data_IF_117214394873
#
_entry.id   IF_117214394873
#
_cell.length_a   1.000
_cell.length_b   1.000
_cell.length_c   1.000
_cell.angle_alpha   90.00
_cell.angle_beta   90.00
_cell.angle_gamma   90.00
#
_symmetry.space_group_name_H-M   'P 1'
#
loop_
_entity.id
_entity.type
_entity.pdbx_description
1 polymer ?
#
# COMPACT_ATOMS: atom_id res chain seq x y z
N UNK A 1 0.19 10.73 5.21
CA UNK A 1 1.43 8.96 5.02
C UNK A 1 0.31 8.13 6.28
N UNK A 2 -0.58 7.02 6.17
CA UNK A 2 -1.14 6.64 6.76
C UNK A 2 -0.96 5.03 6.90
N UNK A 3 -0.36 3.75 7.70
CA UNK A 3 0.05 2.57 7.49
C UNK A 3 -1.46 1.89 8.02
N UNK A 4 -2.00 0.67 6.80
CA UNK A 4 -3.09 0.34 6.93
C UNK A 4 -3.01 -0.97 7.59
N UNK A 5 -4.17 -1.57 8.42
CA UNK A 5 -5.11 -2.64 8.10
C UNK A 5 -6.38 -2.15 8.39
N UNK A 6 -7.52 -1.72 7.16
CA UNK A 6 -8.60 -1.72 7.44
C UNK A 6 -9.12 -0.44 7.64
N UNK A 7 -8.40 0.98 7.76
CA UNK A 7 -9.21 2.21 8.61
C UNK A 7 -8.77 2.84 7.49
N UNK A 8 -9.52 4.11 7.32
CA UNK A 8 -9.94 5.38 6.70
C UNK A 8 -10.33 6.64 7.91
N UNK A 9 -9.71 7.63 7.76
CA UNK A 9 -10.03 8.61 8.26
C UNK A 9 -10.22 10.05 6.77
N UNK A 10 -11.41 10.66 7.27
CA UNK A 10 -11.71 12.44 6.16
C UNK A 10 -13.26 12.79 7.17
N UNK A 11 -13.49 14.29 6.81
CA UNK A 11 -14.22 14.23 7.07
C UNK A 11 -15.53 14.52 5.83
N UNK A 12 -16.33 13.31 6.17
CA UNK A 12 -17.04 12.71 4.71
C UNK A 12 -18.57 13.97 4.78
N UNK A 13 -18.54 14.48 5.71
CA UNK A 13 -19.94 15.21 5.83
C UNK A 13 -19.98 16.75 6.04
N UNK A 14 -18.60 17.47 5.82
CA UNK A 14 -18.52 18.49 5.61
C UNK A 14 -18.29 19.14 7.02
N UNK A 15 -18.44 18.76 8.10
CA UNK A 15 -18.46 19.81 9.36
C UNK A 15 -17.10 19.95 10.32
N UNK A 16 -16.19 19.62 9.29
CA UNK A 16 -14.70 19.98 10.08
C UNK A 16 -14.35 18.86 10.95
N UNK A 17 -15.10 17.85 11.25
CA UNK A 17 -14.48 16.73 11.81
C UNK A 17 -14.16 15.76 11.58
N UNK A 18 -12.80 14.96 12.13
CA UNK A 18 -12.42 13.89 10.99
C UNK A 18 -13.37 12.42 11.25
N UNK A 19 -14.03 11.92 10.39
CA UNK A 19 -15.00 10.73 10.24
C UNK A 19 -14.20 9.71 10.13
N UNK A 20 -14.37 8.33 10.81
CA UNK A 20 -14.16 7.32 10.61
C UNK A 20 -14.65 5.89 10.18
N UNK A 21 -13.90 5.14 8.96
CA UNK A 21 -14.24 4.19 8.50
C UNK A 21 -13.57 3.07 8.76
N UNK A 22 -14.02 1.94 8.67
CA UNK A 22 -13.35 0.66 9.01
C UNK A 22 -13.60 -0.82 7.81
N UNK A 23 -12.84 -1.13 7.59
CA UNK A 23 -13.16 -2.72 6.85
C UNK A 23 -13.08 -3.65 7.71
N UNK A 24 -13.90 -4.72 7.45
CA UNK A 24 -13.71 -5.60 8.44
C UNK A 24 -13.43 -6.86 7.77
N UNK A 25 -13.14 -8.07 7.90
CA UNK A 25 -13.63 -9.53 7.61
C UNK A 25 -14.47 -9.84 7.06
N UNK A 26 -14.59 -10.73 5.91
CA UNK A 26 -15.78 -11.32 5.53
C UNK A 26 -16.76 -11.98 6.39
N UNK A 27 -17.88 -11.09 6.10
CA UNK A 27 -18.85 -11.93 7.38
C UNK A 27 -19.57 -10.73 8.20
N UNK A 28 -18.56 -9.83 8.48
CA UNK A 28 -19.27 -8.54 9.22
C UNK A 28 -18.86 -7.30 8.91
N UNK A 29 -20.19 -6.51 8.72
CA UNK A 29 -20.62 -5.58 7.52
C UNK A 29 -19.18 -4.29 8.00
N UNK A 30 -18.51 -3.82 7.01
CA UNK A 30 -17.77 -2.58 7.61
C UNK A 30 -18.43 -1.63 7.86
N UNK A 31 -17.67 -0.79 8.71
CA UNK A 31 -18.40 0.55 9.76
C UNK A 31 -17.76 1.90 8.70
N UNK A 32 -19.12 2.85 9.03
CA UNK A 32 -18.63 4.17 9.12
C UNK A 32 -19.48 5.10 10.10
N UNK A 33 -18.40 5.81 11.16
CA UNK A 33 -18.57 6.05 11.86
C UNK A 33 -18.39 7.93 12.09
N UNK A 34 -19.15 8.70 12.08
CA UNK A 34 -19.24 10.15 12.14
C UNK A 34 -18.83 10.60 13.58
N UNK A 35 -17.66 11.72 13.95
CA UNK A 35 -17.50 12.17 14.71
C UNK A 35 -18.27 13.32 15.30
N UNK A 36 -19.07 13.11 16.38
CA UNK A 36 -19.63 14.14 17.04
C UNK A 36 -18.29 15.51 18.21
N UNK A 37 -18.76 16.83 18.44
CA UNK A 37 -17.62 17.75 18.38
C UNK A 37 -17.48 17.72 20.49
N UNK A 38 -18.39 16.77 20.82
CA UNK A 38 -17.71 16.26 22.13
C UNK A 38 -17.03 15.12 22.08
N UNK A 39 -16.12 14.26 20.76
CA UNK A 39 -15.35 13.65 20.48
C UNK A 39 -15.89 12.50 20.44
N UNK A 40 -17.07 11.79 20.66
CA UNK A 40 -17.65 10.49 20.34
C UNK A 40 -18.11 10.18 19.03
N UNK A 41 -18.45 8.71 18.44
CA UNK A 41 -18.65 8.42 17.58
C UNK A 41 -19.94 7.93 17.20
N UNK A 42 -21.05 8.34 16.28
CA UNK A 42 -22.24 7.74 16.00
C UNK A 42 -21.68 6.79 14.66
N UNK A 43 -22.40 5.99 14.90
CA UNK A 43 -22.77 5.13 13.77
C UNK A 43 -23.76 5.31 12.58
N UNK A 44 -23.02 5.34 11.05
CA UNK A 44 -23.81 6.03 10.33
C UNK A 44 -23.55 5.07 9.24
N UNK A 45 -23.37 3.79 9.15
CA UNK A 45 -23.15 2.66 8.05
C UNK A 45 -24.29 2.33 7.48
N UNK A 46 -25.74 2.48 8.04
CA UNK A 46 -26.65 1.99 6.93
C UNK A 46 -27.29 3.19 6.24
N UNK A 47 -26.75 4.33 6.66
CA UNK A 47 -27.27 5.62 6.19
C UNK A 47 -26.22 5.65 4.93
N UNK A 48 -24.89 5.56 5.05
CA UNK A 48 -23.43 5.49 4.21
C UNK A 48 -23.98 4.91 2.76
N UNK A 49 -24.37 3.49 3.33
CA UNK A 49 -24.43 2.39 2.17
C UNK A 49 -23.33 1.65 2.36
N UNK A 50 -22.36 1.76 2.93
CA UNK A 50 -20.88 0.86 2.82
C UNK A 50 -21.04 0.00 3.93
N UNK A 51 -22.08 -0.65 4.44
CA UNK A 51 -21.99 -1.96 5.17
C UNK A 51 -21.80 -3.05 4.98
N UNK A 52 -20.86 -3.33 3.53
CA UNK A 52 -20.96 -4.70 2.91
C UNK A 52 -20.34 -6.02 3.86
N UNK A 53 -20.71 -6.91 3.39
CA UNK A 53 -20.09 -8.53 3.85
C UNK A 53 -18.87 -8.92 3.40
N UNK A 54 -18.30 -8.46 2.20
CA UNK A 54 -17.61 -8.66 1.46
C UNK A 54 -16.12 -8.18 2.28
N UNK A 55 -15.18 -9.59 2.29
CA UNK A 55 -13.49 -8.26 2.76
C UNK A 55 -13.56 -7.18 1.97
N UNK A 56 -13.06 -6.85 2.82
CA UNK A 56 -12.26 -5.40 2.70
C UNK A 56 -11.14 -5.53 3.37
N UNK A 57 -9.58 -4.63 2.84
CA UNK A 57 -8.74 -4.67 3.39
C UNK A 57 -8.20 -3.87 3.74
N UNK A 58 -8.41 -2.20 2.95
CA UNK A 58 -7.91 -1.35 2.85
C UNK A 58 -8.68 0.05 2.35
N UNK A 59 -8.69 1.11 2.90
CA UNK A 59 -9.86 1.95 2.27
C UNK A 59 -9.11 3.09 2.22
N UNK A 60 -9.63 4.60 1.62
CA UNK A 60 -9.25 5.98 1.97
C UNK A 60 -10.40 6.84 1.67
N UNK A 61 -10.78 7.83 2.21
CA UNK A 61 -11.53 8.95 2.63
C UNK A 61 -10.68 10.20 1.79
N UNK A 62 -10.93 10.39 0.24
CA UNK A 62 -9.96 11.73 -0.29
C UNK A 62 -10.40 11.99 -1.29
N UNK A 63 -10.80 13.21 -2.04
CA UNK A 63 -11.39 14.11 -3.18
C UNK A 63 -10.94 13.30 -4.58
N UNK A 64 -11.51 12.26 -4.76
CA UNK A 64 -11.67 11.64 -5.80
C UNK A 64 -11.64 12.66 -7.60
N UNK A 65 -13.10 13.17 -7.42
CA UNK A 65 -13.61 14.29 -8.39
C UNK A 65 -13.62 15.85 -8.41
N UNK A 66 -12.46 15.49 -7.53
CA UNK A 66 -12.02 17.19 -7.19
C UNK A 66 -13.33 17.99 -7.00
N UNK A 67 -14.48 17.93 -6.46
CA UNK A 67 -15.34 18.66 -5.83
C UNK A 67 -15.24 19.45 -4.93
N UNK A 68 -14.36 19.03 -3.54
CA UNK A 68 -14.85 19.41 -3.13
C UNK A 68 -14.89 18.44 -1.30
N UNK A 69 -15.83 17.46 -2.03
CA UNK A 69 -15.92 16.61 -1.02
C UNK A 69 -15.22 15.30 -0.70
N UNK A 70 -15.18 14.47 0.32
CA UNK A 70 -14.33 13.37 0.10
C UNK A 70 -15.54 12.10 -0.05
N UNK A 71 -14.58 11.59 -0.88
CA UNK A 71 -15.20 10.27 -1.87
C UNK A 71 -14.93 9.06 -1.10
N UNK A 72 -14.77 7.88 -1.02
CA UNK A 72 -14.48 6.62 -0.59
C UNK A 72 -13.86 5.44 -1.77
N UNK A 73 -12.78 5.17 -1.28
CA UNK A 73 -11.89 3.87 -2.52
C UNK A 73 -11.63 2.99 -1.36
N UNK A 74 -11.92 1.78 -1.87
CA UNK A 74 -12.18 0.59 -1.01
C UNK A 74 -11.34 -0.38 -1.61
N UNK A 75 -10.83 -1.29 -1.27
CA UNK A 75 -10.03 -2.57 -1.90
C UNK A 75 -11.33 -4.07 -1.14
N UNK A 76 -11.62 -4.29 -2.17
CA UNK A 76 -13.09 -5.63 -1.98
C UNK A 76 -12.49 -6.92 -2.51
N UNK A 77 -11.73 -7.83 -1.45
CA UNK A 77 -11.53 -8.99 -2.07
C UNK A 77 -10.60 -8.69 -3.91
N UNK A 78 -10.81 -9.19 -5.19
CA UNK A 78 -10.26 -9.32 -6.11
C UNK A 78 -10.67 -8.19 -7.10
N UNK A 79 -11.27 -7.42 -5.95
CA UNK A 79 -11.51 -5.51 -6.90
C UNK A 79 -11.57 -4.05 -6.18
N UNK A 80 -11.23 -3.40 -6.63
CA UNK A 80 -11.63 -1.86 -6.49
C UNK A 80 -12.75 -1.55 -6.62
N UNK A 81 -13.72 -0.66 -5.42
CA UNK A 81 -14.70 0.01 -6.14
C UNK A 81 -14.50 1.42 -5.08
N UNK A 82 -15.00 2.35 -6.59
CA UNK A 82 -14.64 3.87 -6.31
C UNK A 82 -16.12 4.36 -6.05
N UNK A 83 -16.24 5.22 -4.93
CA UNK A 83 -17.23 5.47 -4.49
C UNK A 83 -17.78 6.90 -4.19
N UNK A 84 -18.25 7.74 -5.19
CA UNK A 84 -18.76 9.38 -5.05
C UNK A 84 -19.55 9.39 -4.36
N UNK A 85 -19.38 10.64 -3.27
CA UNK A 85 -19.90 11.18 -1.94
C UNK A 85 -21.03 11.93 -2.72
N UNK A 86 -22.33 11.43 -3.05
CA UNK A 86 -22.82 11.98 -4.09
C UNK A 86 -23.63 13.37 -3.57
N UNK A 87 -23.76 13.84 -1.93
CA UNK A 87 -24.29 14.48 -1.49
C UNK A 87 -23.65 15.04 -0.51
N UNK A 88 -22.16 14.97 -0.83
CA UNK A 88 -21.27 15.85 0.46
C UNK A 88 -21.43 15.73 1.93
N UNK A 89 -22.49 14.70 2.00
CA UNK A 89 -22.50 14.44 3.67
C UNK A 89 -22.69 12.83 4.11
N UNK A 90 -21.78 12.03 3.37
CA UNK A 90 -20.98 10.40 3.57
C UNK A 90 -21.97 9.70 3.14
N UNK A 91 -23.11 9.92 2.14
CA UNK A 91 -23.53 9.29 1.53
C UNK A 91 -23.10 8.56 0.20
N UNK A 92 -22.84 7.14 0.04
CA UNK A 92 -21.75 7.00 -0.74
C UNK A 92 -22.62 6.27 -2.23
N UNK A 93 -22.24 6.27 -3.67
CA UNK A 93 -22.89 5.49 -4.21
C UNK A 93 -21.53 4.85 -5.03
N UNK A 94 -21.96 4.42 -6.14
CA UNK A 94 -20.76 3.65 -6.53
C UNK A 94 -20.04 3.93 -8.21
N UNK A 95 -19.35 5.05 -8.01
CA UNK A 95 -19.66 5.49 -9.66
C UNK A 95 -18.65 4.93 -10.63
N UNK A 96 -17.32 3.65 -9.92
CA UNK A 96 -17.28 2.42 -11.21
C UNK A 96 -16.39 1.33 -10.10
N UNK A 97 -16.06 -0.11 -10.47
CA UNK A 97 -15.19 -0.63 -10.35
C UNK A 97 -14.49 -1.43 -10.87
N UNK A 98 -13.09 -1.32 -10.29
CA UNK A 98 -12.24 -2.18 -11.38
C UNK A 98 -12.07 -3.50 -10.56
N UNK A 99 -11.99 -4.64 -11.48
CA UNK A 99 -11.37 -5.89 -11.26
C UNK A 99 -9.86 -5.95 -10.94
N UNK A 100 -9.37 -6.25 -9.13
CA UNK A 100 -7.66 -6.69 -9.43
C UNK A 100 -7.36 -7.79 -9.89
N UNK A 101 -6.31 -8.35 -10.45
CA UNK A 101 -5.51 -9.61 -10.54
C UNK A 101 -4.93 -9.93 -9.49
N UNK A 102 -5.05 -9.57 -8.61
CA UNK A 102 -4.37 -10.29 -7.33
C UNK A 102 -5.55 -9.20 -5.99
N UNK A 103 -5.63 -10.26 -4.74
CA UNK A 103 -5.75 -9.56 -3.31
C UNK A 103 -5.43 -8.49 -3.19
N UNK A 104 -5.90 -6.63 -3.00
CA UNK A 104 -5.70 -5.60 -2.79
C UNK A 104 -5.30 -5.50 -1.32
N UNK A 105 -4.28 -5.83 -0.57
CA UNK A 105 -4.00 -5.71 0.97
C UNK A 105 -3.78 -3.93 1.37
N UNK A 106 -3.35 -2.99 0.74
CA UNK A 106 -2.49 -1.56 0.59
C UNK A 106 -2.94 -1.09 -0.13
N UNK A 107 -4.26 -0.29 -0.26
CA UNK A 107 -3.69 1.32 -1.23
C UNK A 107 -2.76 2.40 -0.40
N UNK A 108 -2.92 3.48 -2.09
CA UNK A 108 -1.87 4.50 -1.10
C UNK A 108 -3.05 5.61 -2.38
N UNK A 109 -3.04 6.67 -1.85
CA UNK A 109 -3.38 7.91 -3.11
C UNK A 109 -2.27 8.94 -2.92
N UNK A 110 -1.79 9.40 -4.47
CA UNK A 110 -0.82 10.46 -4.54
C UNK A 110 -0.87 11.08 -5.75
N UNK A 111 -0.47 12.37 -6.32
CA UNK A 111 -0.97 13.02 -7.02
C UNK A 111 0.44 13.09 -7.91
N UNK A 112 0.94 11.35 -8.88
CA UNK A 112 2.39 11.16 -9.19
C UNK A 112 2.41 11.82 -10.55
N UNK A 113 1.90 12.66 -11.50
CA UNK A 113 2.08 13.15 -12.65
C UNK A 113 2.13 14.64 -12.41
N UNK A 114 1.37 14.63 -11.45
CA UNK A 114 1.77 16.80 -10.66
C UNK A 114 0.14 17.03 -11.52
N UNK A 115 -0.55 16.56 -11.91
CA UNK A 115 -1.79 16.98 -13.00
C UNK A 115 -3.34 17.09 -11.77
N UNK A 116 -2.97 17.55 -10.73
CA UNK A 116 -3.89 17.70 -9.95
C UNK A 116 -5.06 16.97 -9.11
N UNK A 117 -4.82 15.87 -9.83
CA UNK A 117 -5.62 14.57 -9.60
C UNK A 117 -5.07 13.89 -8.55
N UNK A 118 -5.70 13.23 -7.87
CA UNK A 118 -4.99 11.67 -6.99
C UNK A 118 -5.22 10.44 -7.87
N UNK A 119 -3.93 10.23 -7.74
CA UNK A 119 -4.08 8.87 -8.40
C UNK A 119 -3.79 7.77 -7.48
N UNK A 120 -4.44 6.27 -7.79
CA UNK A 120 -4.41 5.21 -7.17
C UNK A 120 -3.47 4.09 -7.28
N UNK A 121 -2.60 3.96 -5.97
CA UNK A 121 -1.58 2.63 -6.28
C UNK A 121 -1.98 1.84 -5.18
N UNK A 122 -1.98 0.51 -5.85
CA UNK A 122 -2.82 -0.75 -5.10
C UNK A 122 -1.64 -2.00 -4.90
N UNK A 123 -1.28 -2.22 -3.62
CA UNK A 123 -0.49 -3.79 -3.52
C UNK A 123 -1.39 -4.75 -3.41
N UNK A 124 -0.67 -5.68 -5.05
CA UNK A 124 -1.16 -7.15 -4.40
C UNK A 124 -0.50 -8.05 -3.74
N UNK A 125 -1.23 -8.84 -3.08
CA UNK A 125 -0.81 -10.31 -2.89
C UNK A 125 -0.82 -11.33 -3.34
N UNK A 126 -1.95 -11.57 -2.93
CA UNK A 126 -2.43 -13.38 -3.22
C UNK A 126 -3.28 -13.10 -4.88
N UNK A 127 -2.63 -13.91 -6.01
CA UNK A 127 -2.85 -13.36 -7.19
C UNK A 127 -4.22 -14.26 -7.49
N UNK A 128 -5.41 -13.88 -8.02
CA UNK A 128 -6.59 -14.44 -8.60
C UNK A 128 -7.02 -15.42 -9.37
N UNK A 129 -5.86 -15.96 -9.64
CA UNK A 129 -5.79 -17.15 -10.85
C UNK A 129 -5.63 -18.27 -9.65
N UNK A 130 -5.11 -17.93 -8.41
CA UNK A 130 -5.49 -19.02 -7.62
C UNK A 130 -6.60 -19.71 -6.42
N UNK A 131 -7.74 -18.68 -7.00
CA UNK A 131 -9.01 -18.83 -6.35
C UNK A 131 -9.73 -18.95 -4.60
N UNK A 132 -8.27 -19.00 -4.43
CA UNK A 132 -8.61 -19.73 -2.67
C UNK A 132 -7.91 -18.10 -1.69
N UNK A 133 -8.74 -17.78 -0.98
CA UNK A 133 -8.55 -16.86 0.15
C UNK A 133 -7.41 -17.34 1.06
N UNK A 134 -6.42 -17.68 1.25
CA UNK A 134 -5.24 -18.20 1.81
C UNK A 134 -6.14 -19.49 2.23
N UNK A 135 -4.97 -20.74 1.98
CA UNK A 135 -5.44 -22.37 2.87
C UNK A 135 -4.39 -23.03 1.99
N UNK A 136 -4.04 -23.04 0.98
CA UNK A 136 -2.60 -23.32 -0.10
C UNK A 136 -2.15 -22.64 -0.42
N UNK A 137 -0.98 -22.05 -0.27
CA UNK A 137 -0.23 -21.06 -0.89
C UNK A 137 0.26 -21.40 -2.14
N UNK A 138 -0.02 -20.46 -3.07
CA UNK A 138 1.39 -20.26 -3.92
C UNK A 138 2.80 -20.09 -3.09
N UNK A 139 3.24 -20.90 -2.64
CA UNK A 139 4.12 -20.88 -2.18
C UNK A 139 5.24 -19.54 -2.20
N UNK A 140 5.54 -18.77 -1.16
CA UNK A 140 6.43 -17.68 -1.71
C UNK A 140 7.58 -18.35 -2.08
N UNK A 141 8.45 -18.44 -3.10
CA UNK A 141 9.09 -19.30 -3.82
C UNK A 141 10.12 -18.60 -4.63
N UNK A 142 11.73 -18.35 -4.35
CA UNK A 142 12.15 -18.73 -3.04
C UNK A 142 11.09 -17.68 -2.12
N UNK A 143 11.30 -18.05 -0.36
CA UNK A 143 10.84 -17.40 0.32
C UNK A 143 11.38 -15.81 0.31
N UNK A 144 12.96 -15.63 -0.04
CA UNK A 144 13.83 -14.40 0.17
C UNK A 144 13.61 -13.30 -1.18
N UNK A 145 13.08 -14.22 -2.22
CA UNK A 145 13.14 -13.30 -3.76
C UNK A 145 12.00 -13.97 -4.52
N UNK A 146 10.48 -14.05 -3.60
CA UNK A 146 9.34 -14.23 -4.33
C UNK A 146 8.93 -13.29 -5.19
N UNK A 147 8.88 -14.12 -6.50
CA UNK A 147 7.87 -13.07 -7.08
C UNK A 147 6.69 -13.61 -8.09
N UNK A 148 5.94 -14.24 -7.55
CA UNK A 148 5.13 -15.73 -8.03
C UNK A 148 4.01 -14.54 -7.38
N UNK A 149 3.71 -13.52 -6.36
CA UNK A 149 2.61 -12.81 -6.07
C UNK A 149 1.89 -12.68 -6.85
N UNK A 150 0.95 -11.46 -6.62
CA UNK A 150 -0.10 -11.18 -7.38
C UNK A 150 0.42 -9.61 -7.99
N UNK A 151 0.36 -9.30 -9.27
CA UNK A 151 0.86 -7.96 -9.20
C UNK A 151 0.10 -6.65 -8.57
N UNK A 152 0.97 -5.81 -8.36
CA UNK A 152 0.44 -4.50 -8.09
C UNK A 152 0.01 -3.80 -9.44
N UNK A 153 -0.59 -2.41 -9.09
CA UNK A 153 -1.52 -1.86 -10.12
C UNK A 153 -1.59 -0.25 -9.45
N UNK A 154 -1.28 0.62 -10.85
CA UNK A 154 -0.94 1.90 -10.39
C UNK A 154 -2.28 2.58 -11.45
N UNK A 155 -3.17 3.34 -10.82
CA UNK A 155 -4.16 3.85 -11.50
C UNK A 155 -4.35 5.04 -11.56
N UNK A 156 -4.22 5.84 -12.97
CA UNK A 156 -3.97 7.19 -13.04
C UNK A 156 -5.64 7.79 -13.42
N UNK A 157 -5.88 8.90 -12.82
CA UNK A 157 -6.84 10.00 -12.55
C UNK A 157 -7.14 10.87 -13.49
N UNK A 158 -7.81 10.31 -14.83
CA UNK A 158 -7.92 11.49 -15.90
C UNK A 158 -9.18 12.30 -15.83
N UNK A 159 -9.56 12.29 -14.51
CA UNK A 159 -10.84 13.19 -14.05
C UNK A 159 -12.34 12.55 -14.48
N UNK A 160 -13.69 13.16 -13.87
CA UNK A 160 -14.88 12.43 -14.54
C UNK A 160 -15.44 11.16 -14.17
N UNK A 161 -14.62 10.61 -13.44
CA UNK A 161 -14.49 9.10 -12.79
C UNK A 161 -13.67 8.19 -13.70
N UNK A 162 -12.99 8.87 -14.20
CA UNK A 162 -12.24 7.93 -15.51
C UNK A 162 -10.99 7.47 -14.71
N UNK A 163 -10.69 6.54 -14.24
CA UNK A 163 -9.39 6.07 -13.72
C UNK A 163 -8.57 4.25 -14.87
N UNK A 164 -7.62 5.13 -15.23
CA UNK A 164 -6.66 4.48 -16.86
C UNK A 164 -5.80 3.52 -15.86
N UNK A 165 -5.40 1.79 -15.77
CA UNK A 165 -4.69 1.75 -15.53
C UNK A 165 -3.47 1.67 -16.36
N UNK A 166 -2.23 2.40 -15.73
CA UNK A 166 -1.10 2.81 -16.56
C UNK A 166 0.05 1.70 -16.09
N UNK A 167 -0.06 0.93 -15.03
CA UNK A 167 1.07 0.11 -14.28
C UNK A 167 2.19 -0.36 -15.60
N UNK A 168 1.91 -0.52 -16.64
CA UNK A 168 2.96 -1.33 -17.50
C UNK A 168 3.28 -0.15 -18.26
N UNK A 169 2.91 0.70 -18.69
CA UNK A 169 3.22 2.43 -19.61
C UNK A 169 3.96 3.25 -18.22
N UNK A 170 3.95 3.08 -17.32
CA UNK A 170 4.51 3.60 -16.27
C UNK A 170 5.74 2.99 -15.75
N UNK A 171 6.30 1.66 -16.09
CA UNK A 171 7.54 0.78 -15.70
C UNK A 171 7.21 0.38 -14.81
N UNK A 172 6.02 0.46 -13.63
CA UNK A 172 5.62 -0.52 -12.76
C UNK A 172 5.83 -1.98 -13.23
N UNK A 173 6.24 -2.36 -14.18
CA UNK A 173 5.71 -3.73 -14.03
C UNK A 173 6.92 -4.72 -13.89
N UNK A 174 8.19 -3.93 -13.86
CA UNK A 174 9.76 -4.55 -13.18
C UNK A 174 8.88 -4.96 -11.82
N UNK A 175 9.72 -5.99 -11.26
CA UNK A 175 9.48 -6.30 -9.81
C UNK A 175 8.12 -6.04 -9.24
N UNK A 176 7.33 -6.32 -10.27
CA UNK A 176 5.87 -6.03 -9.26
C UNK A 176 4.52 -7.27 -8.88
N UNK A 177 5.33 -8.12 -9.25
CA UNK A 177 4.99 -9.53 -8.55
C UNK A 177 5.29 -9.89 -7.29
N UNK A 178 5.31 -9.20 -6.29
CA UNK A 178 5.98 -9.59 -5.08
C UNK A 178 5.01 -9.82 -4.18
N UNK A 179 4.65 -9.95 -2.70
CA UNK A 179 3.76 -10.32 -1.92
C UNK A 179 3.50 -8.86 -0.85
N UNK A 180 3.22 -7.37 -1.79
CA UNK A 180 3.39 -6.60 -1.29
C UNK A 180 1.97 -5.89 -0.34
N UNK A 181 2.57 -5.48 1.06
CA UNK A 181 1.76 -5.20 1.96
C UNK A 181 1.40 -3.74 1.97
N UNK A 182 2.72 -3.03 1.96
CA UNK A 182 2.88 -1.27 2.17
C UNK A 182 3.71 -0.34 1.38
N UNK A 183 2.75 0.80 0.61
CA UNK A 183 3.63 1.64 -0.22
C UNK A 183 3.82 3.09 0.08
N UNK A 184 4.80 3.62 -0.17
CA UNK A 184 4.83 4.73 0.44
C UNK A 184 5.48 5.80 -0.38
N UNK A 185 4.74 6.92 -0.65
CA UNK A 185 4.95 8.03 -1.82
C UNK A 185 6.30 8.98 -0.89
N UNK A 186 7.31 9.31 -1.43
CA UNK A 186 8.60 11.06 -1.06
C UNK A 186 9.26 10.94 -2.06
N UNK A 187 9.20 12.08 -2.25
CA UNK A 187 10.13 12.74 -3.33
C UNK A 187 11.57 12.78 -2.67
N UNK A 188 11.93 11.53 -2.68
CA UNK A 188 13.61 11.27 -2.06
C UNK A 188 14.87 12.27 -1.86
N UNK A 189 15.13 12.78 -3.58
CA UNK A 189 16.45 13.07 -4.10
C UNK A 189 16.11 14.35 -4.24
N UNK A 190 14.78 14.81 -4.29
CA UNK A 190 14.64 16.45 -4.20
C UNK A 190 14.32 17.08 -5.56
N UNK A 191 14.38 16.34 -6.55
CA UNK A 191 13.63 16.63 -7.93
C UNK A 191 12.69 17.58 -8.14
N UNK A 192 11.54 16.81 -7.27
CA UNK A 192 10.08 17.76 -7.24
C UNK A 192 8.62 16.47 -7.61
N UNK A 193 9.50 15.27 -7.86
CA UNK A 193 8.69 14.04 -8.77
C UNK A 193 8.39 13.37 -7.17
N UNK A 194 7.36 12.59 -6.91
CA UNK A 194 7.05 11.77 -6.02
C UNK A 194 7.58 10.52 -6.54
N UNK A 195 8.47 9.16 -5.39
CA UNK A 195 8.77 8.16 -5.30
C UNK A 195 7.98 7.21 -4.97
N UNK A 196 8.30 6.24 -5.29
CA UNK A 196 7.33 5.17 -4.80
C UNK A 196 8.59 4.10 -4.16
N UNK A 197 8.24 3.82 -2.81
CA UNK A 197 8.91 2.82 -1.89
C UNK A 197 8.00 1.61 -1.81
N UNK A 198 7.61 0.26 -2.09
CA UNK A 198 7.19 -0.59 -2.00
C UNK A 198 7.36 -2.10 -0.98
N UNK A 199 7.05 -1.69 0.43
CA UNK A 199 7.41 -3.08 1.04
C UNK A 199 6.72 -4.45 0.89
N UNK A 200 7.68 -5.31 0.88
CA UNK A 200 7.22 -6.56 0.24
C UNK A 200 7.16 -7.96 1.41
N UNK A 201 6.21 -8.32 1.79
CA UNK A 201 6.09 -9.60 2.56
C UNK A 201 7.38 -10.44 2.83
N UNK A 202 7.07 -11.24 1.42
CA UNK A 202 8.26 -11.74 0.41
C UNK A 202 8.54 -11.68 -0.70
N UNK A 203 9.92 -11.85 -0.89
CA UNK A 203 10.51 -10.95 -2.11
C UNK A 203 11.52 -9.62 -1.20
N UNK A 204 12.10 -9.63 -2.06
CA UNK A 204 12.71 -8.13 -1.73
C UNK A 204 11.78 -6.80 -1.98
N UNK A 205 12.09 -5.70 -1.07
CA UNK A 205 11.33 -4.26 -1.26
C UNK A 205 12.00 -3.58 -2.53
N UNK A 206 10.81 -2.70 -3.22
CA UNK A 206 11.21 -2.08 -4.09
C UNK A 206 11.53 -0.49 -3.79
N UNK A 207 12.42 0.61 -4.18
CA UNK A 207 12.28 1.53 -4.59
C UNK A 207 12.31 2.13 -5.99
N UNK A 208 10.98 2.69 -6.71
CA UNK A 208 11.04 2.88 -7.96
C UNK A 208 11.44 4.78 -8.23
N UNK A 209 12.25 5.07 -8.72
CA UNK A 209 12.33 6.78 -9.27
C UNK A 209 11.10 7.41 -9.97
N UNK A 210 10.60 7.77 -9.84
CA UNK A 210 9.66 8.66 -10.93
C UNK A 210 10.82 9.91 -11.79
N UNK A 211 11.39 8.82 -12.78
CA UNK A 211 12.03 9.91 -14.00
C UNK A 211 10.76 10.72 -14.97
N UNK A 212 9.92 11.12 -14.54
CA UNK A 212 9.00 11.87 -15.04
C UNK A 212 9.17 13.30 -15.87
N UNK A 213 9.17 13.18 -17.28
CA UNK A 213 9.99 14.63 -17.84
C UNK A 213 8.88 14.80 -19.15
N UNK A 214 8.52 15.83 -18.78
CA UNK A 214 7.74 16.55 -20.75
C UNK A 214 6.33 15.81 -20.82
N UNK A 215 5.81 15.93 -19.59
CA UNK A 215 4.28 15.06 -19.38
C UNK A 215 4.03 13.69 -20.05
N UNK A 216 5.22 12.85 -19.40
CA UNK A 216 5.76 11.69 -19.56
C UNK A 216 6.13 10.84 -18.30
N UNK A 217 5.05 10.23 -18.32
CA UNK A 217 5.52 9.69 -16.63
C UNK A 217 6.26 8.35 -16.77
N UNK A 218 7.14 7.95 -15.92
CA UNK A 218 8.19 6.55 -16.19
C UNK A 218 9.25 6.86 -14.66
N UNK A 219 8.40 5.23 -14.20
CA UNK A 219 9.37 4.74 -13.14
C UNK A 219 10.35 3.39 -13.61
N UNK A 220 11.55 4.03 -12.18
CA UNK A 220 12.61 3.20 -12.90
C UNK A 220 12.62 2.55 -11.29
N UNK A 221 12.91 1.35 -11.52
CA UNK A 221 13.17 0.15 -10.00
C UNK A 221 14.85 0.09 -9.69
N UNK A 222 14.87 1.11 -8.65
CA UNK A 222 16.66 1.72 -8.42
C UNK A 222 17.21 0.96 -6.94
N UNK A 223 16.58 0.29 -6.07
CA UNK A 223 17.02 -0.25 -5.09
C UNK A 223 18.22 -1.06 -4.92
N UNK A 224 18.81 -1.45 -6.16
CA UNK A 224 19.78 -2.46 -6.19
C UNK A 224 21.21 -1.02 -6.25
N UNK A 225 20.83 -0.12 -7.27
CA UNK A 225 21.82 1.13 -7.07
C UNK A 225 21.65 1.84 -5.89
N UNK A 226 21.19 2.20 -5.38
CA UNK A 226 21.14 2.57 -4.09
C UNK A 226 21.30 1.81 -2.61
N UNK A 227 21.20 0.78 -2.64
CA UNK A 227 21.45 -0.41 -1.32
C UNK A 227 20.44 -0.26 -0.54
N UNK A 228 19.14 -0.22 -0.99
CA UNK A 228 17.78 -0.21 -0.23
C UNK A 228 16.69 -1.41 -0.46
N UNK A 229 17.49 -2.24 -0.76
CA UNK A 229 17.25 -3.56 -1.22
C UNK A 229 16.70 -4.05 0.27
N UNK A 230 15.66 -4.58 0.95
CA UNK A 230 15.92 -5.06 2.31
C UNK A 230 14.70 -6.26 1.76
N UNK A 231 15.58 -7.94 2.33
CA UNK A 231 15.09 -9.05 2.17
C UNK A 231 14.19 -9.40 2.78
N UNK A 232 14.02 -8.81 4.34
CA UNK A 232 13.26 -9.05 5.22
C UNK A 232 11.72 -8.97 4.96
N UNK A 233 10.75 -9.35 5.83
CA UNK A 233 9.53 -9.25 6.10
C UNK A 233 8.65 -8.37 6.03
N UNK A 234 8.91 -7.11 5.19
CA UNK A 234 8.09 -6.10 4.75
C UNK A 234 6.48 -5.33 5.25
N UNK A 235 5.94 -4.83 6.39
CA UNK A 235 4.91 -4.74 6.67
C UNK A 235 4.00 -3.62 6.60
N UNK A 236 5.27 -2.59 6.41
CA UNK A 236 4.86 -1.02 6.30
C UNK A 236 5.99 -0.25 5.99
N UNK A 237 6.23 0.81 5.32
CA UNK A 237 7.41 1.71 5.04
C UNK A 237 6.71 3.16 5.34
N UNK A 238 7.65 4.16 5.89
CA UNK A 238 7.44 5.74 6.43
C UNK A 238 8.58 6.39 5.70
N UNK A 239 8.52 7.54 5.60
CA UNK A 239 9.25 8.59 5.66
C UNK A 239 9.47 9.71 6.25
N UNK A 240 10.25 10.07 6.92
CA UNK A 240 10.86 11.01 7.87
C UNK A 240 12.43 11.70 7.71
N UNK A 241 12.72 12.94 7.38
CA UNK A 241 14.07 13.71 8.32
C UNK A 241 14.34 13.13 9.74
N UNK A 242 14.29 12.42 9.95
CA UNK A 242 14.33 11.98 11.78
C UNK A 242 15.34 12.68 12.21
N UNK A 243 16.64 12.85 11.43
CA UNK A 243 17.84 13.68 11.40
C UNK A 243 18.37 14.93 11.49
N UNK A 244 16.93 15.84 10.81
CA UNK A 244 16.87 17.12 10.14
C UNK A 244 17.83 17.52 9.52
N UNK A 245 18.70 16.70 8.60
CA UNK A 245 19.51 17.01 7.28
C UNK A 245 19.45 17.32 6.06
N UNK A 246 17.36 17.65 5.84
CA UNK A 246 17.10 17.72 5.10
C UNK A 246 16.87 16.74 3.81
N UNK A 247 17.39 15.23 4.23
CA UNK A 247 16.82 14.37 3.22
C UNK A 247 16.47 13.39 3.84
N UNK A 248 15.61 13.12 3.48
CA UNK A 248 13.99 11.88 3.71
C UNK A 248 14.65 10.87 4.30
N UNK A 249 14.92 10.16 5.63
CA UNK A 249 15.30 8.62 5.94
C UNK A 249 14.23 7.88 5.74
N UNK A 250 14.14 6.76 5.24
CA UNK A 250 13.45 5.59 4.97
C UNK A 250 12.98 4.75 6.36
N UNK A 251 11.84 4.88 6.77
CA UNK A 251 11.99 3.19 7.93
C UNK A 251 10.51 2.10 7.37
N UNK A 252 11.78 1.00 7.32
CA UNK A 252 10.60 0.06 7.15
C UNK A 252 10.39 -1.14 8.32
N UNK A 253 9.04 -1.12 8.93
CA UNK A 253 8.65 -2.15 9.85
C UNK A 253 8.85 -3.07 9.21
N UNK A 254 9.59 -4.37 9.76
CA UNK A 254 9.92 -5.61 9.46
C UNK A 254 9.12 -6.58 10.51
N UNK A 255 8.60 -8.00 10.53
CA UNK A 255 8.59 -8.68 11.27
C UNK A 255 10.01 -9.30 12.25
N UNK A 256 9.41 -9.22 13.16
CA UNK A 256 10.66 -9.53 14.39
C UNK A 256 11.01 -11.18 14.73
N UNK A 257 11.79 -11.97 15.09
CA UNK A 257 11.95 -12.97 15.18
C UNK A 257 13.37 -13.36 16.03
N UNK A 258 12.02 -13.21 17.85
CA UNK A 258 13.66 -13.42 18.69
C UNK A 258 13.85 -15.13 18.82
N UNK A 259 13.48 -15.94 18.10
CA UNK A 259 13.58 -17.73 17.99
C UNK A 259 14.63 -17.33 16.63
N UNK A 260 14.26 -16.60 15.75
CA UNK A 260 15.39 -16.51 14.43
C UNK A 260 16.46 -15.97 15.01
N UNK A 261 16.56 -14.64 16.11
CA UNK A 261 18.03 -13.82 15.82
C UNK A 261 18.77 -15.14 17.04
N UNK A 262 18.04 -16.19 17.18
CA UNK A 262 19.11 -16.61 18.76
C UNK A 262 19.68 -18.37 18.08
N UNK A 263 18.71 -18.94 16.83
CA UNK A 263 18.70 -19.86 16.02
C UNK A 263 20.07 -19.62 14.77
N UNK A 264 19.75 -18.42 13.88
CA UNK A 264 20.45 -18.06 12.94
C UNK A 264 21.70 -18.08 13.23
N UNK A 265 22.18 -17.51 13.99
CA UNK A 265 23.61 -17.11 14.78
C UNK A 265 24.50 -18.03 15.16
N UNK A 266 23.36 -19.36 15.42
CA UNK A 266 24.24 -20.36 15.76
C UNK A 266 25.36 -21.68 15.15
N UNK A 267 26.67 -21.67 14.92
CA UNK A 267 27.49 -22.42 14.02
C UNK A 267 27.11 -23.19 13.37
N UNK A 268 25.80 -24.19 14.22
CA UNK A 268 24.91 -25.50 13.24
C UNK A 268 23.70 -25.04 12.29
N UNK A 269 23.65 -23.57 12.62
CA UNK A 269 22.54 -23.08 11.67
C UNK A 269 23.48 -23.08 10.23
N UNK A 270 22.64 -24.19 9.64
CA UNK A 270 23.03 -24.14 8.09
C UNK A 270 24.50 -24.32 8.12
N UNK A 271 25.05 -25.07 8.66
CA UNK A 271 26.16 -25.30 8.23
C UNK A 271 27.22 -25.23 7.25
N UNK A 272 26.51 -26.15 6.56
CA UNK A 272 26.66 -26.41 4.72
C UNK A 272 26.18 -25.73 3.91
N UNK A 273 26.11 -24.59 4.34
CA UNK A 273 25.20 -23.40 3.22
C UNK A 273 26.50 -22.23 3.29
N UNK A 274 26.21 -21.57 1.94
CA UNK A 274 27.45 -19.97 1.92
C UNK A 274 26.94 -19.28 3.21
N UNK A 275 27.81 -18.73 3.22
CA UNK A 275 27.89 -17.05 4.71
C UNK A 275 27.15 -16.64 4.13
N UNK A 276 26.33 -16.14 3.15
CA UNK A 276 25.59 -15.09 2.03
C UNK A 276 24.22 -15.65 2.70
N UNK A 277 23.74 -16.65 2.70
CA UNK A 277 22.66 -17.62 2.70
C UNK A 277 22.50 -17.09 4.48
N UNK A 278 23.14 -17.72 5.10
CA UNK A 278 23.37 -17.19 6.71
C UNK A 278 22.58 -16.04 7.03
N UNK A 279 23.39 -15.06 6.14
CA UNK A 279 23.45 -13.68 6.37
C UNK A 279 22.04 -13.09 6.04
N UNK A 280 21.65 -13.91 4.91
CA UNK A 280 19.63 -13.51 4.19
C UNK A 280 18.82 -13.64 5.80
N UNK A 281 19.10 -15.37 6.56
CA UNK A 281 18.27 -15.77 7.60
C UNK A 281 18.21 -14.77 8.70
N UNK A 282 19.57 -14.09 9.12
CA UNK A 282 20.26 -13.35 9.27
C UNK A 282 19.43 -11.94 9.90
N UNK A 283 19.22 -11.48 8.45
CA UNK A 283 18.48 -10.31 8.18
C UNK A 283 17.32 -10.30 8.19
N UNK A 284 16.55 -11.10 8.25
CA UNK A 284 15.31 -11.56 8.04
C UNK A 284 14.64 -12.05 9.97
N UNK A 285 15.63 -11.97 10.31
CA UNK A 285 15.20 -11.94 12.09
C UNK A 285 15.38 -10.83 12.95
N UNK A 286 16.22 -9.99 11.95
CA UNK A 286 16.56 -8.60 13.02
C UNK A 286 15.15 -7.68 12.55
N UNK A 287 14.10 -7.58 12.53
CA UNK A 287 13.35 -7.01 12.41
C UNK A 287 13.56 -5.54 11.80
N UNK A 288 13.35 -4.36 12.03
CA UNK A 288 13.21 -2.74 11.06
C UNK A 288 14.38 -2.72 10.71
N UNK A 289 14.10 -2.03 9.69
CA UNK A 289 15.18 -1.13 8.58
C UNK A 289 14.90 0.50 8.98
N UNK A 290 16.17 0.98 8.97
CA UNK A 290 16.07 2.49 9.23
C UNK A 290 17.19 2.92 7.82
N UNK A 291 17.18 3.01 6.79
CA UNK A 291 17.74 3.61 5.51
C UNK A 291 17.91 4.93 5.99
N UNK A 292 19.24 5.86 5.57
CA UNK A 292 19.28 7.12 5.67
C UNK A 292 19.68 7.55 4.43
N UNK A 293 18.77 9.13 4.63
CA UNK A 293 19.33 9.81 3.25
C UNK A 293 20.46 10.68 3.49
N UNK A 294 21.56 10.96 2.28
CA UNK A 294 22.71 11.76 2.09
C UNK A 294 22.71 12.38 0.83
#
# INVERSE_FOLDING_TARGET
>A
MVANHGLAIGDVNGDQLEDLYICQQGGVPNRLFLQNPDGTLRDFTAESETGWLDYCASALIVDLDNDGDKDLVVSQDFKMLFMDNVDGKGRFELAFGHGTKAQTFSISATDFDLDGRLDIYACGYNPSATTQRAGAMGEPVPFHDANNGGPNLLFRNAGNWEFEDVTTRAGLDVNNRRFSFGASWEDYDNDGDLDLYVANDFGRNNLYRNDSANGRFFFREISDALGVQDTSAGMSTNWADYNRDGWMDLYISNMFSGAGNRITYQKQFLSETSGEVREQFQRMARGNTLFRGD
#
